data_IF_532671754610
#
_entry.id   IF_532671754610
#
_cell.length_a   1.000
_cell.length_b   1.000
_cell.length_c   1.000
_cell.angle_alpha   90.00
_cell.angle_beta   90.00
_cell.angle_gamma   90.00
#
_symmetry.space_group_name_H-M   'P 1'
#
loop_
_entity.id
_entity.type
_entity.pdbx_description
1 polymer ?
#
# COMPACT_ATOMS: atom_id res chain seq x y z
N UNK A 1 -15.17 -3.13 -9.90
CA UNK A 1 -13.57 -2.77 -10.16
C UNK A 1 -14.10 -2.69 -8.41
N UNK A 2 -12.85 -3.07 -7.51
CA UNK A 2 -12.96 -2.44 -6.26
C UNK A 2 -11.21 -1.98 -5.56
N UNK A 3 -11.42 -1.14 -5.16
CA UNK A 3 -10.48 0.21 -4.51
C UNK A 3 -9.94 -0.35 -3.14
N UNK A 4 -8.77 -0.37 -3.12
CA UNK A 4 -8.39 -0.90 -1.62
C UNK A 4 -7.22 0.45 -1.50
N UNK A 5 -7.68 1.35 -0.50
CA UNK A 5 -6.72 2.06 0.24
C UNK A 5 -5.94 2.08 1.84
N UNK A 6 -4.63 1.94 1.26
CA UNK A 6 -4.15 2.00 3.15
C UNK A 6 -3.24 3.55 3.32
N UNK A 7 -3.22 4.00 4.93
CA UNK A 7 -2.83 5.01 4.49
C UNK A 7 -2.39 4.09 6.26
N UNK A 8 -0.38 4.52 6.53
CA UNK A 8 0.36 4.28 7.53
C UNK A 8 0.89 5.12 8.17
N UNK A 9 1.30 5.36 9.28
CA UNK A 9 2.21 5.97 9.98
C UNK A 9 3.75 5.20 9.93
N UNK A 10 4.75 5.56 9.54
CA UNK A 10 6.06 4.76 10.18
C UNK A 10 6.32 5.01 11.89
N UNK A 11 6.96 3.83 12.21
CA UNK A 11 7.34 4.01 13.52
C UNK A 11 7.89 5.64 14.17
N UNK A 12 7.55 5.82 14.90
CA UNK A 12 8.30 7.30 15.78
C UNK A 12 9.90 7.21 15.88
N UNK A 13 10.25 5.93 16.02
CA UNK A 13 11.28 6.25 16.91
C UNK A 13 12.49 5.89 15.28
N UNK A 14 11.40 5.91 14.23
CA UNK A 14 12.62 6.18 13.01
C UNK A 14 13.27 7.64 12.95
N UNK A 15 14.64 7.59 12.37
CA UNK A 15 15.30 9.00 11.73
C UNK A 15 14.42 9.38 10.32
N UNK A 16 14.57 10.41 10.14
CA UNK A 16 13.99 11.35 8.81
C UNK A 16 14.64 10.42 7.95
N UNK A 17 15.72 10.08 7.60
CA UNK A 17 16.60 9.63 6.84
C UNK A 17 16.20 7.81 6.47
N UNK A 18 15.76 7.39 7.52
CA UNK A 18 15.05 6.30 7.75
C UNK A 18 13.81 6.27 7.06
N UNK A 19 13.30 7.02 7.37
CA UNK A 19 12.05 7.21 6.94
C UNK A 19 11.93 7.35 5.39
N UNK A 20 12.74 7.81 4.65
CA UNK A 20 12.60 8.00 3.28
C UNK A 20 12.83 6.95 2.54
N UNK A 21 14.11 6.31 3.05
CA UNK A 21 14.53 4.97 2.73
C UNK A 21 13.86 3.78 2.89
N UNK A 22 12.90 3.52 3.69
CA UNK A 22 11.85 2.79 4.11
C UNK A 22 10.41 3.20 2.93
N UNK A 23 10.41 4.30 2.67
CA UNK A 23 9.37 4.81 2.37
C UNK A 23 9.60 4.46 0.69
N UNK A 24 10.72 4.40 0.41
CA UNK A 24 10.86 3.91 -1.10
C UNK A 24 10.97 2.70 -1.35
N UNK A 25 11.04 1.98 0.00
CA UNK A 25 11.35 0.23 0.02
C UNK A 25 10.24 -0.67 -0.28
N UNK A 26 9.21 0.43 0.37
CA UNK A 26 7.80 -0.02 0.54
C UNK A 26 7.19 0.14 -1.00
N UNK A 27 7.52 1.71 -1.54
CA UNK A 27 6.90 2.23 -3.17
C UNK A 27 7.57 1.18 -3.81
N UNK A 28 8.46 1.05 -3.74
CA UNK A 28 9.75 -0.38 -5.30
C UNK A 28 8.56 -1.40 -4.68
N UNK A 29 8.99 -2.05 -3.65
CA UNK A 29 7.94 -3.27 -3.24
C UNK A 29 6.93 -3.54 -3.85
N UNK A 30 5.73 -2.35 -3.26
CA UNK A 30 4.04 -2.89 -3.78
C UNK A 30 3.73 -2.35 -4.67
N UNK A 31 4.60 -1.32 -5.80
CA UNK A 31 4.22 -1.18 -6.99
C UNK A 31 5.04 -2.30 -8.18
N UNK A 32 6.25 -3.01 -7.20
CA UNK A 32 6.97 -4.03 -8.31
C UNK A 32 5.58 -5.24 -8.44
N UNK A 33 4.43 -5.41 -7.89
CA UNK A 33 3.25 -6.11 -7.91
C UNK A 33 2.79 -6.18 -9.07
N UNK A 34 2.99 -5.11 -9.62
CA UNK A 34 1.79 -4.45 -10.93
C UNK A 34 2.48 -5.88 -11.86
N UNK A 35 1.07 -6.32 -12.74
CA UNK A 35 1.31 -7.11 -13.79
C UNK A 35 1.98 -8.76 -12.52
N UNK A 36 2.10 -8.79 -12.09
CA UNK A 36 2.52 -10.30 -10.96
C UNK A 36 1.22 -10.90 -10.18
N UNK A 37 0.30 -10.15 -10.50
CA UNK A 37 -1.06 -10.61 -9.04
C UNK A 37 -2.02 -10.70 -10.42
N UNK A 38 -2.83 -11.62 -10.40
CA UNK A 38 -3.83 -12.08 -11.15
C UNK A 38 -5.05 -11.15 -10.34
N UNK A 39 -6.11 -10.19 -11.19
CA UNK A 39 -7.15 -9.48 -10.51
C UNK A 39 -6.59 -7.86 -9.86
N UNK A 40 -5.12 -8.15 -10.34
CA UNK A 40 -4.66 -7.09 -9.50
C UNK A 40 -4.41 -5.64 -10.81
N UNK A 41 -5.25 -4.84 -10.78
CA UNK A 41 -5.43 -4.01 -12.13
C UNK A 41 -4.32 -2.67 -11.94
N UNK A 42 -4.27 -2.41 -11.04
CA UNK A 42 -3.15 -0.93 -10.69
C UNK A 42 -2.95 -0.89 -9.11
N UNK A 43 -1.52 -0.33 -9.04
CA UNK A 43 -1.17 -0.32 -7.83
C UNK A 43 -0.19 0.65 -7.76
N UNK A 44 -0.39 1.95 -6.55
CA UNK A 44 0.48 2.69 -6.48
C UNK A 44 0.77 3.61 -4.84
N UNK A 45 1.66 3.80 -4.51
CA UNK A 45 1.81 4.36 -3.27
C UNK A 45 2.63 5.29 -3.45
N UNK A 46 2.17 6.54 -2.54
CA UNK A 46 2.51 7.68 -2.40
C UNK A 46 3.17 7.65 -1.38
N UNK A 47 4.30 9.14 -1.72
CA UNK A 47 5.34 8.90 -0.72
C UNK A 47 6.13 10.37 -0.93
N UNK A 48 5.75 10.73 -1.86
CA UNK A 48 6.11 12.73 -2.31
C UNK A 48 4.98 13.81 -1.97
N UNK A 49 5.05 15.06 -1.89
CA UNK A 49 3.94 16.05 -2.04
C UNK A 49 3.36 16.10 -0.85
N UNK A 50 3.76 15.10 0.65
CA UNK A 50 2.67 15.25 2.25
C UNK A 50 2.68 16.70 2.56
N UNK A 51 1.70 17.06 2.95
CA UNK A 51 1.42 18.36 3.73
C UNK A 51 1.55 18.29 5.35
N UNK A 52 2.19 19.37 5.75
CA UNK A 52 2.45 19.71 7.33
C UNK A 52 1.13 19.00 8.29
N UNK A 53 -0.49 19.11 7.06
CA UNK A 53 -1.50 19.12 7.60
C UNK A 53 -2.10 17.56 7.77
N UNK A 54 -1.03 16.70 6.99
CA UNK A 54 -1.18 15.31 6.76
C UNK A 54 -0.87 14.41 8.36
N UNK A 55 -1.83 13.51 8.64
CA UNK A 55 -1.54 12.47 10.20
C UNK A 55 -0.82 11.19 9.72
N UNK A 56 -0.97 11.07 8.57
CA UNK A 56 -0.43 9.70 7.56
C UNK A 56 1.12 9.73 6.82
N UNK A 57 1.37 9.01 7.17
CA UNK A 57 2.81 9.35 6.03
C UNK A 57 2.91 8.70 4.81
N UNK A 58 2.41 7.97 4.17
CA UNK A 58 2.36 7.50 3.19
C UNK A 58 0.80 6.70 2.91
N UNK A 59 0.50 6.34 1.66
CA UNK A 59 -1.05 5.90 1.21
C UNK A 59 -0.39 4.77 0.38
N UNK A 60 -0.84 3.47 0.14
CA UNK A 60 -0.99 2.65 -0.90
C UNK A 60 -2.81 3.09 -1.66
N UNK A 61 -2.20 2.87 -2.94
CA UNK A 61 -3.86 3.04 -3.76
C UNK A 61 -3.83 2.32 -4.76
N UNK A 62 -5.13 1.05 -4.51
CA UNK A 62 -4.69 0.57 -5.23
C UNK A 62 -6.14 -0.59 -6.18
N UNK A 63 -6.60 -1.12 -7.24
CA UNK A 63 -7.60 -1.31 -7.91
C UNK A 63 -7.63 -2.90 -8.11
N UNK A 64 -8.47 -3.45 -8.18
CA UNK A 64 -8.05 -5.05 -8.18
C UNK A 64 -9.64 -5.05 -8.97
N UNK A 65 -10.11 -6.10 -9.56
CA UNK A 65 -11.08 -6.69 -10.37
C UNK A 65 -12.57 -6.92 -10.23
N UNK A 66 -11.94 -7.46 -8.45
CA UNK A 66 -13.43 -7.98 -7.79
C UNK A 66 -12.74 -7.93 -6.38
N UNK A 67 -13.76 -8.07 -5.17
CA UNK A 67 -13.76 -8.40 -4.12
C UNK A 67 -12.70 -9.88 -3.58
N UNK A 68 -13.54 -10.72 -4.63
CA UNK A 68 -12.45 -12.22 -4.79
C UNK A 68 -11.01 -12.05 -4.84
N UNK A 69 -10.82 -10.93 -5.96
CA UNK A 69 -9.22 -11.02 -6.55
C UNK A 69 -8.68 -10.38 -5.59
N UNK A 70 -9.09 -9.37 -4.37
CA UNK A 70 -8.29 -8.35 -3.54
C UNK A 70 -8.45 -9.72 -2.19
N UNK A 71 -8.68 -10.25 -2.03
CA UNK A 71 -8.80 -11.56 -0.82
C UNK A 71 -7.67 -12.25 -1.67
N UNK A 72 -8.09 -12.75 -2.49
CA UNK A 72 -6.52 -13.72 -2.89
C UNK A 72 -5.57 -12.64 -2.99
N UNK A 73 -5.36 -11.73 -3.61
CA UNK A 73 -4.34 -10.64 -3.04
C UNK A 73 -3.45 -11.20 -1.75
N UNK A 74 -4.21 -10.75 -0.72
CA UNK A 74 -3.74 -10.50 0.93
C UNK A 74 -3.31 -12.15 1.25
N UNK A 75 -3.26 -12.89 0.69
CA UNK A 75 -2.28 -14.43 0.90
C UNK A 75 -0.99 -14.82 0.02
N UNK A 76 -1.31 -13.93 -1.52
CA UNK A 76 -0.64 -14.35 -2.59
C UNK A 76 0.85 -14.43 -1.67
N UNK A 77 1.60 -14.97 -2.06
CA UNK A 77 3.09 -15.09 -1.84
C UNK A 77 4.11 -13.65 -1.90
N UNK A 78 3.64 -13.58 -2.67
CA UNK A 78 4.39 -12.42 -3.62
C UNK A 78 3.62 -11.03 -2.89
N UNK A 79 2.86 -11.04 -2.51
CA UNK A 79 2.17 -9.84 -2.01
C UNK A 79 2.66 -9.72 -0.29
N UNK A 80 2.91 -11.36 0.76
CA UNK A 80 3.07 -11.79 1.97
C UNK A 80 4.64 -11.43 1.89
N UNK A 81 5.32 -11.76 1.22
CA UNK A 81 6.92 -11.10 1.62
C UNK A 81 6.95 -9.68 1.32
N UNK A 82 6.57 -8.96 0.30
CA UNK A 82 6.77 -7.51 0.45
C UNK A 82 5.89 -6.87 1.73
N UNK A 83 4.61 -7.36 2.50
CA UNK A 83 4.99 -6.86 3.15
C UNK A 83 5.24 -7.29 4.72
N UNK A 84 5.96 -8.03 4.53
CA UNK A 84 6.80 -9.12 5.91
C UNK A 84 7.71 -8.30 5.77
N UNK A 85 8.18 -7.97 4.42
CA UNK A 85 9.94 -7.77 4.74
C UNK A 85 10.06 -5.92 4.62
N UNK A 86 8.94 -5.74 3.92
CA UNK A 86 9.54 -4.32 3.63
C UNK A 86 7.96 -2.96 4.38
N UNK A 87 7.35 -3.84 5.19
CA UNK A 87 6.00 -2.72 5.37
C UNK A 87 5.81 -3.46 6.96
N UNK A 88 5.32 -4.16 7.50
CA UNK A 88 5.03 -4.87 8.78
C UNK A 88 6.13 -4.25 9.72
N UNK A 89 7.54 -4.28 9.68
CA UNK A 89 8.47 -4.02 10.31
C UNK A 89 8.70 -2.62 10.84
N UNK A 90 8.25 -1.47 9.94
CA UNK A 90 8.79 0.29 10.13
C UNK A 90 6.97 1.11 10.22
N UNK A 91 5.85 -0.01 9.98
CA UNK A 91 4.93 0.88 10.57
C UNK A 91 4.40 0.76 11.68
N UNK A 92 3.62 1.52 12.21
CA UNK A 92 3.15 1.98 13.37
C UNK A 92 1.10 1.89 13.41
N UNK A 93 0.75 2.59 12.76
CA UNK A 93 -0.74 2.95 12.48
C UNK A 93 -0.84 2.01 11.42
N UNK A 94 -2.18 1.58 11.28
CA UNK A 94 -2.78 1.57 9.54
C UNK A 94 -4.17 1.43 9.48
N UNK A 95 -4.69 2.12 8.42
CA UNK A 95 -5.78 2.28 8.23
C UNK A 95 -6.23 2.21 6.61
N UNK A 96 -7.59 1.35 6.87
CA UNK A 96 -7.32 1.17 5.47
C UNK A 96 -8.98 1.21 5.11
N UNK A 97 -9.08 1.35 3.51
CA UNK A 97 -10.57 1.41 3.37
C UNK A 97 -10.81 0.71 1.99
N UNK A 98 -11.80 0.03 2.26
CA UNK A 98 -12.06 -0.93 0.40
C UNK A 98 -13.35 -0.89 -0.01
N UNK A 99 -13.68 -0.47 -0.96
CA UNK A 99 -14.79 -0.22 -1.60
C UNK A 99 -14.97 -0.62 -2.94
N UNK A 100 -16.29 -0.93 -3.47
CA UNK A 100 -16.71 -0.95 -4.94
C UNK A 100 -16.87 0.55 -5.39
N UNK A 101 -16.11 0.55 -6.68
CA UNK A 101 -16.47 1.49 -7.09
C UNK A 101 -16.97 1.87 -7.99
N UNK A 102 -18.52 2.36 -8.12
CA UNK A 102 -19.18 2.67 -9.58
C UNK A 102 -18.47 3.37 -10.63
N UNK A 103 -18.87 1.85 -11.70
CA UNK A 103 -18.22 1.91 -13.54
C UNK A 103 -18.46 3.15 -13.75
N UNK A 104 -19.72 3.91 -13.49
CA UNK A 104 -19.93 4.89 -13.79
C UNK A 104 -19.20 6.73 -13.44
N UNK A 105 -18.67 6.11 -12.69
CA UNK A 105 -17.73 7.13 -11.45
C UNK A 105 -16.72 8.02 -12.19
#
# INVERSE_FOLDING_TARGET
MVRHIILWTLRPELSENEKEAIKAGIKEGLEGLQCQIPGLLKIKVLTQGRLSSSTADLMLDSTFESPEALMAYRTNPLHVAVAEGKVRPFTFQRSCLDFEMDSQA
#
